data_IF_180108244706
#
_entry.id   IF_180108244706
#
_cell.length_a   1.000
_cell.length_b   1.000
_cell.length_c   1.000
_cell.angle_alpha   90.00
_cell.angle_beta   90.00
_cell.angle_gamma   90.00
#
_symmetry.space_group_name_H-M   'P 1'
#
loop_
_entity.id
_entity.type
_entity.pdbx_description
1 polymer ?
#
# COMPACT_ATOMS: atom_id res chain seq x y z
N UNK A 1 0.79 10.05 6.27
CA UNK A 1 -0.51 9.56 5.22
C UNK A 1 0.47 9.54 3.51
N UNK A 2 0.43 10.35 3.14
CA UNK A 2 0.55 10.90 1.64
C UNK A 2 1.64 10.32 1.36
N UNK A 3 2.72 10.81 2.21
CA UNK A 3 4.31 10.34 1.67
C UNK A 3 4.23 8.68 1.92
N UNK A 4 3.32 8.11 3.24
CA UNK A 4 3.53 6.24 2.81
C UNK A 4 2.75 6.07 1.63
N UNK A 5 1.80 6.47 1.22
CA UNK A 5 0.90 6.27 -0.41
C UNK A 5 1.37 6.53 -1.22
N UNK A 6 2.43 7.80 -1.32
CA UNK A 6 3.22 8.03 -2.45
C UNK A 6 4.91 7.17 -2.40
N UNK A 7 5.02 6.37 -1.02
CA UNK A 7 6.34 5.52 -0.98
C UNK A 7 6.12 3.89 -1.31
N UNK A 8 4.64 3.55 -0.93
CA UNK A 8 3.86 2.19 -1.48
C UNK A 8 3.95 2.44 -2.82
N UNK A 9 3.10 3.58 -3.27
CA UNK A 9 3.08 3.35 -4.79
C UNK A 9 4.15 3.23 -5.74
N UNK A 10 5.04 3.95 -4.69
CA UNK A 10 7.05 3.76 -6.06
C UNK A 10 7.43 2.62 -5.88
N UNK A 11 7.07 2.42 -4.94
CA UNK A 11 7.52 0.41 -3.92
C UNK A 11 7.16 -0.32 -5.00
N UNK A 12 5.47 -0.25 -5.42
CA UNK A 12 4.71 -1.18 -6.13
C UNK A 12 5.36 -0.85 -7.70
N UNK A 13 5.63 0.11 -8.31
CA UNK A 13 6.48 0.18 -9.39
C UNK A 13 7.65 -0.32 -9.92
N UNK A 14 8.89 0.27 -9.04
CA UNK A 14 9.89 -0.57 -8.61
C UNK A 14 9.95 -2.02 -8.62
N UNK A 15 11.11 -2.66 -9.55
CA UNK A 15 11.31 -4.35 -9.17
C UNK A 15 11.23 -4.44 -7.43
N UNK A 16 10.72 -5.93 -7.99
CA UNK A 16 10.67 -6.61 -6.72
C UNK A 16 11.73 -7.46 -6.77
N UNK A 17 11.71 -8.34 -7.80
CA UNK A 17 12.70 -9.99 -7.84
C UNK A 17 13.06 -9.47 -9.33
N UNK A 18 14.83 -10.50 -9.62
CA UNK A 18 15.41 -10.40 -10.79
C UNK A 18 15.31 -12.09 -11.31
N UNK A 19 14.29 -12.57 -12.24
CA UNK A 19 14.29 -13.58 -12.85
C UNK A 19 15.96 -14.91 -13.03
N UNK A 20 17.08 -13.81 -13.32
CA UNK A 20 18.33 -14.20 -13.77
C UNK A 20 19.18 -13.60 -13.43
N UNK A 21 20.83 -13.88 -13.27
CA UNK A 21 21.93 -12.64 -13.26
C UNK A 21 22.10 -12.66 -14.99
N UNK A 22 21.43 -12.76 -16.15
CA UNK A 22 21.61 -12.78 -17.40
C UNK A 22 20.54 -11.48 -18.28
N UNK A 23 18.48 -12.14 -17.37
CA UNK A 23 17.75 -11.56 -17.71
C UNK A 23 16.79 -10.42 -17.13
N UNK A 24 17.29 -9.35 -17.99
CA UNK A 24 16.40 -8.03 -17.23
C UNK A 24 14.83 -8.39 -16.56
N UNK A 25 14.46 -9.25 -16.94
CA UNK A 25 13.13 -9.12 -16.45
C UNK A 25 12.61 -9.68 -15.28
N UNK A 26 12.16 -8.59 -14.42
CA UNK A 26 11.60 -7.85 -12.77
C UNK A 26 10.43 -8.23 -12.65
N UNK A 27 9.64 -9.01 -12.23
CA UNK A 27 8.37 -8.95 -11.53
C UNK A 27 8.45 -7.46 -11.12
N UNK A 28 7.66 -6.44 -11.00
CA UNK A 28 6.91 -5.79 -10.50
C UNK A 28 5.16 -5.94 -10.59
N UNK A 29 4.68 -5.02 -9.34
CA UNK A 29 3.35 -5.64 -9.80
C UNK A 29 2.75 -4.96 -10.67
N UNK A 30 3.19 -3.64 -11.42
CA UNK A 30 3.23 -3.21 -12.59
C UNK A 30 3.97 -4.05 -13.65
N UNK A 31 4.73 -4.89 -13.63
CA UNK A 31 5.06 -6.21 -14.75
C UNK A 31 4.21 -6.88 -14.80
N UNK A 32 3.79 -7.80 -13.79
CA UNK A 32 2.96 -8.61 -13.53
C UNK A 32 1.54 -8.21 -14.64
N UNK A 33 1.35 -6.92 -14.27
CA UNK A 33 -0.23 -6.37 -15.16
C UNK A 33 -0.06 -6.10 -16.38
N UNK A 34 1.31 -6.02 -17.42
CA UNK A 34 1.54 -5.68 -18.37
C UNK A 34 1.23 -7.78 -19.07
N UNK A 35 1.37 -8.23 -18.15
CA UNK A 35 1.31 -9.90 -19.10
C UNK A 35 -0.03 -10.30 -19.63
N UNK A 36 -0.22 -10.24 -20.71
CA UNK A 36 -1.20 -10.28 -21.61
C UNK A 36 -2.60 -11.46 -21.86
N UNK A 37 -2.17 -12.27 -20.31
CA UNK A 37 -2.92 -13.53 -20.22
C UNK A 37 -3.37 -13.67 -18.79
N UNK A 38 -3.67 -12.52 -18.21
CA UNK A 38 -3.54 -13.03 -16.31
C UNK A 38 -3.46 -11.85 -15.49
N UNK A 39 -2.46 -10.55 -16.03
CA UNK A 39 -2.10 -9.65 -14.94
C UNK A 39 -3.20 -8.49 -14.42
N UNK A 40 -4.37 -8.32 -15.25
CA UNK A 40 -5.55 -7.10 -15.11
C UNK A 40 -5.56 -7.44 -13.57
N UNK A 41 -5.77 -8.35 -12.56
CA UNK A 41 -6.38 -8.22 -11.18
C UNK A 41 -5.37 -7.34 -10.89
N UNK A 42 -4.15 -7.05 -10.79
CA UNK A 42 -3.18 -6.98 -10.46
C UNK A 42 -3.30 -4.69 -10.27
N UNK A 43 -4.09 -4.28 -11.08
CA UNK A 43 -4.55 -3.03 -11.26
C UNK A 43 -5.03 -2.52 -10.08
N UNK A 44 -6.18 -4.04 -9.70
CA UNK A 44 -7.05 -3.74 -8.20
C UNK A 44 -6.16 -3.15 -6.77
N UNK A 45 -5.19 -3.50 -7.09
CA UNK A 45 -3.58 -2.83 -6.30
C UNK A 45 -3.64 -1.43 -6.14
N UNK A 46 -3.55 -0.92 -7.52
CA UNK A 46 -3.25 0.52 -8.08
C UNK A 46 -4.38 1.36 -7.53
N UNK A 47 -5.63 0.44 -8.41
CA UNK A 47 -6.87 1.18 -7.42
C UNK A 47 -7.05 1.42 -5.83
N UNK A 48 -6.72 0.51 -5.16
CA UNK A 48 -6.42 0.72 -3.69
C UNK A 48 -5.47 1.58 -3.25
N UNK A 49 -4.74 1.42 -4.00
CA UNK A 49 -3.31 2.91 -3.43
C UNK A 49 -3.41 3.90 -4.04
N UNK A 50 -4.56 4.36 -5.39
CA UNK A 50 -4.91 5.48 -5.63
C UNK A 50 -6.15 5.75 -4.73
N UNK A 51 -6.88 4.93 -4.40
CA UNK A 51 -7.94 5.63 -3.22
C UNK A 51 -7.36 5.90 -1.58
N UNK A 52 -6.55 5.26 -1.69
CA UNK A 52 -5.57 6.19 -0.21
C UNK A 52 -4.85 7.03 -0.60
N UNK A 53 -4.42 7.32 -1.48
CA UNK A 53 -3.47 8.49 -1.83
C UNK A 53 -4.54 9.82 -2.03
N UNK A 54 -5.97 9.75 -2.68
CA UNK A 54 -6.67 10.46 -2.88
C UNK A 54 -7.46 10.86 -1.65
N UNK A 55 -7.91 9.71 -0.47
CA UNK A 55 -7.90 9.86 0.69
C UNK A 55 -7.33 10.78 1.81
N UNK A 56 -5.59 10.76 1.69
CA UNK A 56 -4.88 11.04 2.26
C UNK A 56 -4.45 12.30 2.27
N UNK A 57 -5.62 13.36 0.83
CA UNK A 57 -5.48 14.52 0.83
C UNK A 57 -6.71 15.35 1.96
N UNK A 58 -7.21 14.16 1.59
CA UNK A 58 -8.57 15.14 3.17
C UNK A 58 -8.27 14.42 4.23
N UNK A 59 -7.58 13.28 4.38
CA UNK A 59 -7.72 12.60 5.72
C UNK A 59 -7.74 13.76 6.92
N UNK A 60 -6.95 15.10 6.93
CA UNK A 60 -6.31 16.43 8.09
C UNK A 60 -8.04 16.91 8.45
N UNK A 61 -9.02 16.45 7.18
CA UNK A 61 -9.83 17.43 7.81
C UNK A 61 -11.52 16.27 7.78
N UNK A 62 -11.79 15.14 7.54
CA UNK A 62 -12.53 14.65 7.27
C UNK A 62 -11.90 12.93 8.04
N UNK A 63 -13.01 12.75 8.92
CA UNK A 63 -12.69 11.46 9.61
C UNK A 63 -13.11 10.54 8.44
N UNK A 64 -13.96 10.48 8.12
CA UNK A 64 -14.45 9.32 6.90
C UNK A 64 -13.05 9.23 5.89
N UNK A 65 -12.50 10.52 5.29
CA UNK A 65 -11.47 10.26 4.08
C UNK A 65 -10.08 9.95 5.50
N UNK A 66 -10.00 9.91 6.56
CA UNK A 66 -8.66 8.99 6.89
C UNK A 66 -9.23 7.29 7.39
N UNK A 67 -10.61 7.15 7.56
CA UNK A 67 -11.14 5.77 7.38
C UNK A 67 -10.82 5.22 6.12
N UNK A 68 -11.81 6.04 5.54
CA UNK A 68 -11.10 5.52 3.92
C UNK A 68 -9.93 5.34 3.15
N UNK A 69 -8.77 5.75 3.69
CA UNK A 69 -7.77 5.79 3.18
C UNK A 69 -7.12 4.67 4.18
N UNK A 70 -7.24 4.63 5.16
CA UNK A 70 -6.76 2.97 5.80
C UNK A 70 -7.73 2.33 5.19
N UNK A 71 -8.49 1.81 4.67
CA UNK A 71 -9.24 0.72 4.25
C UNK A 71 -8.17 0.66 2.95
N UNK A 72 -8.63 1.73 2.23
CA UNK A 72 -7.43 1.09 1.14
C UNK A 72 -6.04 1.27 0.84
N UNK A 73 -5.31 1.47 2.50
CA UNK A 73 -4.12 1.04 2.63
C UNK A 73 -4.18 -1.01 2.85
N UNK A 74 -4.96 -0.82 3.73
CA UNK A 74 -5.17 -2.94 3.53
C UNK A 74 -5.79 -3.56 2.32
N UNK A 75 -6.64 -2.85 1.72
CA UNK A 75 -6.75 -3.47 0.15
C UNK A 75 -5.44 -3.13 -0.19
N UNK A 76 -4.65 -2.71 -0.40
CA UNK A 76 -3.53 -2.48 -0.96
C UNK A 76 -2.28 -3.51 -0.87
N UNK A 77 -2.53 -3.60 0.63
CA UNK A 77 -1.69 -4.78 1.33
C UNK A 77 -2.12 -6.01 1.00
N UNK A 78 -3.00 -6.41 1.20
CA UNK A 78 -3.69 -7.74 0.89
C UNK A 78 -3.54 -8.01 -0.64
N UNK A 79 -4.19 -7.42 -1.65
CA UNK A 79 -3.50 -7.63 -2.82
C UNK A 79 -1.81 -7.75 -3.37
N UNK A 80 -1.29 -6.90 -2.45
CA UNK A 80 0.21 -6.89 -3.20
C UNK A 80 0.80 -7.87 -2.71
N UNK A 81 0.59 -8.60 -1.75
CA UNK A 81 0.71 -9.88 -0.96
C UNK A 81 -0.07 -11.06 -1.76
N UNK A 82 -0.91 -10.98 -2.42
CA UNK A 82 -1.23 -11.71 -3.43
C UNK A 82 -0.21 -11.65 -4.79
N UNK A 83 0.22 -10.57 -5.72
CA UNK A 83 0.80 -10.78 -6.46
C UNK A 83 2.04 -11.07 -6.17
N UNK A 84 2.61 -10.88 -4.85
CA UNK A 84 3.66 -11.53 -4.62
C UNK A 84 3.67 -13.40 -4.39
N UNK A 85 2.49 -13.35 -4.13
CA UNK A 85 2.20 -15.25 -3.82
C UNK A 85 2.06 -15.40 -5.55
N UNK A 86 1.40 -14.73 -6.07
CA UNK A 86 1.63 -15.46 -7.64
C UNK A 86 2.70 -15.53 -8.66
N UNK A 87 3.54 -14.19 -7.91
CA UNK A 87 4.64 -13.79 -8.55
C UNK A 87 5.74 -15.17 -8.35
N UNK A 88 5.74 -15.80 -6.55
CA UNK A 88 6.35 -17.30 -6.22
C UNK A 88 5.66 -18.22 -6.84
N UNK A 89 4.45 -18.35 -6.93
CA UNK A 89 3.64 -19.31 -7.97
C UNK A 89 3.89 -19.37 -9.63
N UNK A 90 4.58 -18.52 -10.42
CA UNK A 90 4.67 -18.55 -11.91
C UNK A 90 6.35 -18.99 -11.91
N UNK A 91 6.90 -19.10 -10.96
CA UNK A 91 8.90 -19.90 -11.24
C UNK A 91 8.56 -21.29 -11.60
N UNK A 92 8.81 -21.93 -12.30
CA UNK A 92 9.20 -23.24 -12.29
C UNK A 92 9.98 -23.84 -11.59
N UNK A 93 9.63 -24.87 -10.93
CA UNK A 93 10.05 -26.13 -10.04
C UNK A 93 11.82 -26.38 -10.96
N UNK A 94 12.92 -25.35 -9.94
CA UNK A 94 14.30 -26.25 -10.35
C UNK A 94 14.18 -26.79 -9.05
N UNK A 95 15.23 -27.98 -9.38
CA UNK A 95 15.69 -28.74 -8.52
C UNK A 95 16.74 -28.47 -7.56
N UNK A 96 16.61 -27.29 -7.23
CA UNK A 96 17.75 -26.90 -6.74
C UNK A 96 17.23 -26.37 -5.38
N UNK A 97 17.67 -27.23 -3.99
CA UNK A 97 17.79 -26.72 -2.55
C UNK A 97 18.04 -25.60 -1.91
N UNK A 98 18.49 -24.89 -2.90
CA UNK A 98 18.84 -23.21 -2.00
C UNK A 98 18.67 -21.88 -2.44
N UNK A 99 17.23 -22.05 -2.77
CA UNK A 99 16.44 -21.07 -3.68
C UNK A 99 16.04 -19.92 -3.10
N UNK A 100 15.94 -19.73 -1.50
CA UNK A 100 15.93 -19.23 -0.82
C UNK A 100 17.10 -17.74 -0.43
N UNK A 101 18.42 -18.59 -1.06
CA UNK A 101 19.78 -17.30 -1.27
C UNK A 101 20.35 -17.03 -2.15
N UNK A 102 20.03 -17.36 -3.36
CA UNK A 102 20.25 -16.77 -4.66
C UNK A 102 19.20 -15.82 -5.32
N UNK A 103 17.65 -15.90 -4.91
CA UNK A 103 16.43 -15.04 -4.58
C UNK A 103 17.07 -13.05 -4.52
N UNK A 104 17.54 -12.60 -5.83
CA UNK A 104 17.53 -11.28 -5.75
C UNK A 104 16.58 -10.48 -5.35
N UNK A 105 15.99 -10.13 -3.44
CA UNK A 105 15.42 -9.28 -3.98
C UNK A 105 16.06 -7.60 -3.89
N UNK A 106 14.99 -7.46 -5.23
CA UNK A 106 15.60 -5.52 -5.19
C UNK A 106 14.68 -4.64 -3.85
N UNK A 107 14.94 -3.34 -4.14
CA UNK A 107 14.75 -2.51 -3.08
C UNK A 107 13.09 -1.96 -3.25
N UNK A 108 12.28 -2.78 -4.55
CA UNK A 108 11.16 -2.41 -4.54
C UNK A 108 10.11 -2.71 -3.21
N UNK A 109 10.13 -4.45 -2.59
CA UNK A 109 9.88 -4.88 -2.42
C UNK A 109 9.55 -4.27 -0.49
N UNK A 110 10.97 -4.10 -0.01
CA UNK A 110 10.98 -3.28 0.91
C UNK A 110 10.83 -1.67 0.93
N UNK A 111 10.21 -1.22 0.23
CA UNK A 111 10.17 0.48 -0.54
C UNK A 111 8.80 0.17 -0.13
N UNK A 112 7.90 -0.63 -0.60
CA UNK A 112 6.36 -0.59 -0.74
C UNK A 112 5.90 -1.17 0.58
N UNK A 113 6.51 -2.34 1.10
CA UNK A 113 6.82 -2.72 2.82
C UNK A 113 6.46 -1.24 3.83
N UNK A 114 7.85 -0.46 3.65
CA UNK A 114 7.87 0.57 4.68
C UNK A 114 6.94 1.72 4.04
N UNK A 115 6.10 1.83 2.67
CA UNK A 115 5.03 2.92 2.41
C UNK A 115 4.03 2.32 2.73
N UNK A 116 3.35 1.25 2.87
CA UNK A 116 2.40 0.68 3.54
C UNK A 116 2.38 0.95 4.80
N UNK A 117 3.31 0.62 5.71
CA UNK A 117 3.78 0.79 7.12
C UNK A 117 3.40 2.38 7.52
N UNK A 118 3.99 3.42 6.58
CA UNK A 118 3.96 4.51 6.75
C UNK A 118 2.66 5.20 6.45
N UNK A 119 2.04 4.42 5.66
CA UNK A 119 0.74 4.91 5.03
C UNK A 119 -0.44 4.52 6.28
N UNK A 120 -0.43 3.41 6.54
CA UNK A 120 -1.28 2.79 8.34
C UNK A 120 -0.91 3.72 9.20
N UNK A 121 0.17 3.90 9.35
CA UNK A 121 0.83 4.94 10.64
C UNK A 121 0.35 5.97 10.70
N UNK A 122 0.06 6.47 9.53
CA UNK A 122 -0.43 8.04 9.25
C UNK A 122 -2.17 8.22 9.24
N UNK A 123 -2.27 7.07 8.69
CA UNK A 123 -3.56 6.60 8.58
C UNK A 123 -4.50 6.73 9.67
N UNK A 124 -3.50 5.59 11.16
CA UNK A 124 -3.99 5.73 12.59
C UNK A 124 -3.96 7.06 13.29
N UNK A 125 -3.35 8.02 12.75
CA UNK A 125 -2.74 9.18 13.36
C UNK A 125 -4.12 10.45 13.53
N UNK A 126 -4.53 10.03 12.09
CA UNK A 126 -5.25 10.95 11.60
C UNK A 126 -6.67 10.97 11.92
N UNK A 127 -7.04 9.64 12.06
CA UNK A 127 -8.40 8.99 12.86
C UNK A 127 -8.45 9.26 14.27
N UNK A 128 -6.87 9.17 15.19
CA UNK A 128 -7.11 9.17 16.34
C UNK A 128 -7.03 11.12 16.48
N UNK A 129 -6.42 11.77 15.49
CA UNK A 129 -6.63 13.12 15.66
C UNK A 129 -7.76 13.94 16.09
N UNK A 130 -8.55 12.96 14.48
CA UNK A 130 -9.91 13.82 14.24
C UNK A 130 -11.24 13.58 15.30
N UNK A 131 -11.10 11.82 15.86
CA UNK A 131 -11.52 11.85 17.09
C UNK A 131 -11.12 12.81 18.15
N UNK A 132 -10.60 12.72 18.37
CA UNK A 132 -10.18 14.12 19.77
C UNK A 132 -10.34 15.27 19.36
N UNK A 133 -10.74 15.87 18.12
CA UNK A 133 -11.16 17.15 18.01
C UNK A 133 -12.66 16.94 17.73
N UNK A 134 -13.29 16.33 17.36
CA UNK A 134 -14.29 15.96 17.65
C UNK A 134 -14.87 16.09 19.11
N UNK A 135 -14.26 15.29 19.62
CA UNK A 135 -14.84 14.96 21.27
C UNK A 135 -14.26 16.86 21.70
N UNK A 136 -13.54 17.21 21.52
CA UNK A 136 -13.37 19.08 22.15
C UNK A 136 -14.47 19.64 22.07
N UNK A 137 -14.94 19.26 20.70
CA UNK A 137 -15.94 20.44 20.29
C UNK A 137 -17.26 20.03 20.76
N UNK A 138 -17.97 19.07 21.11
CA UNK A 138 -18.62 18.56 21.95
C UNK A 138 -18.67 19.14 22.98
N UNK A 139 -17.51 18.95 23.43
CA UNK A 139 -17.09 19.50 25.17
C UNK A 139 -17.18 21.07 25.45
N UNK A 140 -16.88 21.78 24.03
CA UNK A 140 -17.46 23.17 24.76
C UNK A 140 -18.79 23.54 24.75
N UNK A 141 -18.96 24.44 25.92
CA UNK A 141 -20.43 24.88 26.05
C UNK A 141 -20.92 25.63 24.73
N UNK A 142 -22.06 25.62 24.54
CA UNK A 142 -23.07 26.26 23.82
C UNK A 142 -23.13 28.15 24.14
N UNK A 143 -22.37 28.91 23.38
CA UNK A 143 -22.38 30.21 24.24
C UNK A 143 -23.80 31.39 24.24
N UNK A 144 -24.67 30.02 24.52
CA UNK A 144 -26.06 30.34 24.83
C UNK A 144 -26.68 29.76 26.20
N UNK A 145 -26.00 28.50 26.57
CA UNK A 145 -26.24 28.36 27.73
C UNK A 145 -26.27 28.66 29.48
N UNK A 146 -25.45 30.12 29.28
CA UNK A 146 -25.18 30.76 30.43
C UNK A 146 -26.52 31.81 30.44
N UNK A 147 -27.63 31.89 31.12
CA UNK A 147 -28.32 32.38 31.05
C UNK A 147 -29.37 32.03 32.20
#
# INVERSE_FOLDING_TARGET
MLGGSLIALLGYLVPWFKQSGSYDWSYSGWGYASLSNGGGWTLVTFAWLLLAFVASLWAGRSLAAAMTGVVGAVGAAFFALAVVAASFASIPEQTNTNYITEFPVNIGLPLLAGGLGLLFAGGCRAVAVSVVRVGRQSARPQPGDAV
#
